data_IF_958388848617
#
_entry.id   IF_958388848617
#
_cell.length_a   1.000
_cell.length_b   1.000
_cell.length_c   1.000
_cell.angle_alpha   90.00
_cell.angle_beta   90.00
_cell.angle_gamma   90.00
#
_symmetry.space_group_name_H-M   'P 1'
#
loop_
_entity.id
_entity.type
_entity.pdbx_description
1 polymer ?
#
# COMPACT_ATOMS: atom_id res chain seq x y z
N UNK A 1 -11.75 1.93 -9.54
CA UNK A 1 -10.93 1.22 -8.83
C UNK A 1 -11.52 1.01 -7.64
N UNK A 2 -12.38 1.77 -6.96
CA UNK A 2 -13.03 1.65 -5.83
C UNK A 2 -14.48 1.08 -6.23
N UNK A 3 -15.00 0.75 -4.92
CA UNK A 3 -16.88 0.37 -4.50
C UNK A 3 -17.43 2.14 -4.88
N UNK A 4 -18.69 1.88 -5.71
CA UNK A 4 -19.17 2.98 -5.64
C UNK A 4 -20.14 3.74 -4.58
N UNK A 5 -19.49 5.37 -4.97
CA UNK A 5 -19.87 6.22 -4.07
C UNK A 5 -21.54 6.18 -3.97
N UNK A 6 -22.17 5.89 -2.93
CA UNK A 6 -23.90 6.51 -2.93
C UNK A 6 -23.81 7.44 -2.37
N UNK A 7 -23.60 8.02 -0.68
CA UNK A 7 -23.68 9.20 -0.22
C UNK A 7 -22.49 9.28 1.00
N UNK A 8 -22.15 10.35 1.05
CA UNK A 8 -21.70 11.37 1.89
C UNK A 8 -21.89 12.90 2.47
N UNK A 9 -21.01 13.12 3.30
CA UNK A 9 -21.25 14.23 4.01
C UNK A 9 -19.89 14.26 4.79
N UNK A 10 -19.15 15.71 4.25
CA UNK A 10 -18.05 16.25 5.39
C UNK A 10 -18.03 17.15 6.06
N UNK A 11 -20.01 17.51 6.60
CA UNK A 11 -20.05 18.00 7.93
C UNK A 11 -21.03 17.09 8.73
N UNK A 12 -20.51 17.55 10.06
CA UNK A 12 -21.43 16.60 11.09
C UNK A 12 -22.76 16.44 10.92
N UNK A 13 -22.98 14.77 11.00
CA UNK A 13 -22.19 14.02 11.47
C UNK A 13 -21.59 13.72 9.83
N UNK A 14 -20.44 13.65 9.75
CA UNK A 14 -19.54 12.82 8.36
C UNK A 14 -19.73 11.64 8.18
N UNK A 15 -19.99 11.26 6.79
CA UNK A 15 -20.07 10.02 6.85
C UNK A 15 -19.85 9.52 5.01
N UNK A 16 -19.07 8.77 4.39
CA UNK A 16 -19.15 8.19 3.23
C UNK A 16 -19.63 6.54 3.65
N UNK A 17 -20.92 6.58 2.18
CA UNK A 17 -21.50 5.34 1.94
C UNK A 17 -21.18 4.53 0.96
N UNK A 18 -20.82 3.25 0.65
CA UNK A 18 -20.50 2.84 -0.62
C UNK A 18 -21.64 1.86 -0.92
N UNK A 19 -21.68 1.08 -2.38
CA UNK A 19 -22.43 0.14 -2.45
C UNK A 19 -21.80 -1.16 -1.67
N UNK A 20 -22.60 -2.25 -1.35
CA UNK A 20 -22.32 -3.35 -0.62
C UNK A 20 -21.66 -4.40 -1.79
N UNK A 21 -20.67 -4.47 -1.83
CA UNK A 21 -20.35 -5.78 -2.74
C UNK A 21 -20.40 -6.92 -2.30
N UNK A 22 -20.36 -7.42 -1.67
CA UNK A 22 -21.27 -8.38 -1.22
C UNK A 22 -22.55 -8.94 -1.63
N UNK A 23 -23.56 -8.53 -2.08
CA UNK A 23 -24.30 -8.41 -3.11
C UNK A 23 -24.28 -7.97 -4.49
N UNK A 24 -23.18 -8.05 -4.89
CA UNK A 24 -22.41 -8.09 -6.02
C UNK A 24 -21.36 -9.35 -6.32
N UNK A 25 -21.43 -10.35 -5.55
CA UNK A 25 -20.92 -11.64 -5.31
C UNK A 25 -19.17 -11.10 -4.87
N UNK A 26 -18.97 -10.03 -4.42
CA UNK A 26 -17.46 -10.08 -4.01
C UNK A 26 -17.40 -10.93 -2.18
N UNK A 27 -16.10 -11.18 -2.13
CA UNK A 27 -15.89 -12.06 -1.12
C UNK A 27 -14.48 -11.65 -0.41
N UNK A 28 -14.13 -11.29 0.64
CA UNK A 28 -12.87 -11.34 1.15
C UNK A 28 -11.92 -12.50 1.37
N UNK A 29 -10.60 -12.47 0.70
CA UNK A 29 -9.76 -13.65 1.06
C UNK A 29 -9.47 -14.10 1.65
N UNK A 30 -10.14 -13.72 3.23
CA UNK A 30 -9.62 -14.17 4.72
C UNK A 30 -8.54 -14.42 4.93
N UNK A 31 -7.89 -15.62 5.48
CA UNK A 31 -6.51 -15.83 6.31
C UNK A 31 -5.86 -16.75 5.67
N UNK A 32 -6.18 -17.19 4.21
CA UNK A 32 -5.15 -17.65 3.47
C UNK A 32 -4.23 -16.64 2.57
N UNK A 33 -3.43 -17.38 1.79
CA UNK A 33 -2.09 -16.98 1.24
C UNK A 33 -3.09 -17.21 -0.20
N UNK A 34 -3.03 -15.74 -1.14
CA UNK A 34 -3.61 -15.72 -2.17
C UNK A 34 -3.11 -16.28 -3.21
N UNK A 35 -2.90 -16.76 -4.52
CA UNK A 35 -2.99 -17.44 -5.34
C UNK A 35 -1.76 -16.31 -6.41
N UNK A 36 -1.15 -16.88 -7.11
CA UNK A 36 -0.43 -16.04 -8.16
C UNK A 36 -1.03 -15.45 -8.93
N UNK A 37 -2.69 -15.98 -9.39
CA UNK A 37 -3.92 -15.08 -10.43
C UNK A 37 -4.03 -14.21 -9.41
N UNK A 38 -4.57 -14.17 -8.62
CA UNK A 38 -4.84 -12.98 -7.28
C UNK A 38 -4.27 -11.87 -7.10
N UNK A 39 -3.10 -12.46 -6.86
CA UNK A 39 -1.75 -11.74 -6.89
C UNK A 39 -1.76 -10.91 -7.83
N UNK A 40 -1.91 -11.41 -9.52
CA UNK A 40 -1.12 -10.69 -10.42
C UNK A 40 -2.45 -9.49 -10.86
N UNK A 41 -3.86 -10.15 -10.65
CA UNK A 41 -4.98 -8.92 -10.54
C UNK A 41 -4.90 -8.11 -10.25
N UNK A 42 -4.46 -8.62 -8.72
CA UNK A 42 -4.21 -7.23 -7.67
C UNK A 42 -3.62 -6.22 -7.41
N UNK A 43 -2.41 -6.90 -8.09
CA UNK A 43 -0.92 -6.02 -8.94
C UNK A 43 -1.43 -4.80 -10.13
N UNK A 44 -2.71 -5.35 -10.93
CA UNK A 44 -3.33 -4.82 -12.21
C UNK A 44 -4.07 -4.11 -11.87
N UNK A 45 -4.71 -4.00 -10.38
CA UNK A 45 -5.36 -2.67 -10.24
C UNK A 45 -4.65 -1.60 -9.44
N UNK A 46 -3.56 -2.14 -8.93
CA UNK A 46 -2.89 -1.21 -8.46
C UNK A 46 -2.32 -0.35 -9.62
N UNK A 47 -1.76 -0.83 -10.44
CA UNK A 47 -0.61 -0.46 -11.60
C UNK A 47 -1.68 0.73 -12.35
N UNK A 48 -3.33 -0.16 -12.51
CA UNK A 48 -4.37 1.08 -13.13
C UNK A 48 -4.48 1.92 -12.38
N UNK A 49 -4.20 2.26 -10.84
CA UNK A 49 -4.21 3.61 -10.20
C UNK A 49 -3.50 4.20 -10.44
N UNK A 50 -2.32 3.73 -10.22
CA UNK A 50 -0.88 4.83 -10.66
C UNK A 50 -0.76 5.32 -12.07
N UNK A 51 -1.63 4.62 -12.96
CA UNK A 51 -1.47 5.15 -14.36
C UNK A 51 -1.95 6.45 -14.57
N UNK A 52 -3.73 5.82 -13.86
CA UNK A 52 -4.53 6.62 -14.22
C UNK A 52 -3.82 7.89 -13.49
N UNK A 53 -3.64 7.79 -12.51
CA UNK A 53 -3.50 8.94 -11.14
C UNK A 53 -2.14 10.10 -11.99
N UNK A 54 -1.35 9.13 -12.34
CA UNK A 54 0.01 10.17 -13.02
C UNK A 54 -0.72 10.57 -14.13
N UNK A 55 -1.69 9.94 -15.26
CA UNK A 55 -2.18 10.56 -16.11
C UNK A 55 -2.82 12.01 -15.81
N UNK A 56 -3.46 11.92 -14.94
CA UNK A 56 -4.28 13.22 -14.61
C UNK A 56 -3.23 14.35 -13.81
N UNK A 57 -2.14 13.48 -12.96
CA UNK A 57 -1.07 14.60 -12.88
C UNK A 57 -0.38 15.82 -13.97
N UNK A 58 -0.73 14.54 -14.79
CA UNK A 58 -0.08 15.40 -16.02
C UNK A 58 -0.92 16.41 -16.75
N UNK A 59 -2.31 16.26 -16.54
CA UNK A 59 -3.23 16.77 -17.87
C UNK A 59 -4.09 17.78 -17.07
N UNK A 60 -4.69 17.56 -15.92
CA UNK A 60 -5.67 18.47 -14.82
C UNK A 60 -4.93 19.87 -14.58
N UNK A 61 -5.57 20.64 -14.50
CA UNK A 61 -5.13 21.97 -14.56
C UNK A 61 -4.96 22.41 -12.75
N UNK A 62 -6.21 21.82 -12.07
CA UNK A 62 -6.60 21.75 -10.96
C UNK A 62 -5.73 20.89 -10.24
N UNK A 63 -5.12 19.91 -10.33
CA UNK A 63 -4.20 18.84 -9.79
C UNK A 63 -4.61 18.39 -8.57
N UNK A 64 -5.93 18.27 -8.05
CA UNK A 64 -6.29 18.17 -7.09
C UNK A 64 -5.40 16.82 -6.40
N UNK A 65 -5.27 15.37 -6.88
CA UNK A 65 -3.96 14.42 -6.54
C UNK A 65 -2.91 14.76 -5.65
N UNK A 66 -2.03 16.05 -6.15
CA UNK A 66 -1.25 16.62 -5.55
C UNK A 66 -1.00 17.21 -4.39
N UNK A 67 -2.21 17.76 -4.09
CA UNK A 67 -2.84 17.66 -2.82
C UNK A 67 -2.95 16.72 -1.62
N UNK A 68 -2.89 15.47 -2.02
CA UNK A 68 -3.40 14.21 -1.17
C UNK A 68 -2.07 13.74 -1.03
N UNK A 69 -1.41 14.85 0.13
CA UNK A 69 0.09 14.35 0.34
C UNK A 69 0.33 14.40 2.00
N UNK A 70 -1.07 13.92 2.62
CA UNK A 70 -0.62 13.65 3.92
C UNK A 70 -1.35 11.85 3.60
N UNK A 71 0.14 11.10 4.42
CA UNK A 71 -0.65 9.74 4.36
C UNK A 71 0.14 9.05 5.68
N UNK A 72 0.21 7.66 6.04
CA UNK A 72 0.76 7.35 7.52
C UNK A 72 1.60 8.05 7.93
N UNK A 73 2.84 8.61 7.70
CA UNK A 73 3.73 8.73 8.27
C UNK A 73 3.63 10.70 8.18
N UNK A 74 3.35 11.27 7.94
CA UNK A 74 3.55 12.70 7.45
C UNK A 74 2.28 13.13 7.68
N UNK A 75 1.31 12.61 8.33
CA UNK A 75 -0.12 13.55 8.78
C UNK A 75 -0.15 14.19 10.58
N UNK A 76 0.78 13.11 11.45
CA UNK A 76 1.09 12.83 12.20
C UNK A 76 2.58 13.08 13.19
N UNK A 77 2.86 12.76 13.84
CA UNK A 77 4.62 12.34 14.15
C UNK A 77 4.16 11.41 14.65
N UNK A 78 5.01 10.34 13.73
CA UNK A 78 5.33 8.95 13.46
C UNK A 78 5.92 8.37 14.76
N UNK A 79 6.88 9.56 15.57
CA UNK A 79 7.37 8.66 16.59
C UNK A 79 6.20 8.41 18.13
N UNK A 80 4.68 8.70 17.90
CA UNK A 80 3.70 8.76 18.40
C UNK A 80 3.03 7.64 18.42
N UNK A 81 3.05 6.77 17.40
CA UNK A 81 2.92 5.60 16.93
C UNK A 81 3.62 4.46 17.37
N UNK A 82 2.91 3.57 18.39
CA UNK A 82 4.02 2.41 19.50
C UNK A 82 4.42 1.38 18.08
N UNK A 83 3.94 1.38 17.17
CA UNK A 83 4.52 0.48 16.40
C UNK A 83 5.35 0.54 15.55
N UNK A 84 5.36 2.34 15.41
CA UNK A 84 6.55 2.75 14.41
C UNK A 84 7.67 3.08 15.58
N UNK A 85 7.81 3.37 17.19
CA UNK A 85 8.51 3.41 17.63
C UNK A 85 9.41 2.57 18.62
N UNK A 86 8.73 1.54 18.52
CA UNK A 86 8.66 0.23 19.22
C UNK A 86 9.39 -1.24 18.40
N UNK A 87 8.73 -0.87 17.24
CA UNK A 87 9.01 -1.99 16.31
C UNK A 87 10.01 -2.64 15.66
N UNK A 88 11.35 -1.92 15.70
CA UNK A 88 12.60 -2.06 15.53
C UNK A 88 13.29 -2.67 16.93
N UNK A 89 12.96 -2.45 18.02
CA UNK A 89 13.80 -2.80 19.27
C UNK A 89 13.19 -4.02 19.13
N UNK A 90 12.18 -4.29 18.97
CA UNK A 90 10.83 -5.61 19.16
C UNK A 90 11.55 -6.17 18.21
N UNK A 91 11.63 -6.04 17.26
CA UNK A 91 12.34 -6.57 15.75
C UNK A 91 14.07 -7.59 16.35
N UNK A 92 14.88 -6.33 16.88
CA UNK A 92 16.06 -7.02 17.55
C UNK A 92 15.88 -7.67 18.54
N UNK A 93 15.04 -7.56 19.72
CA UNK A 93 14.45 -8.37 20.46
C UNK A 93 14.28 -9.99 19.99
N UNK A 94 13.42 -10.06 18.97
CA UNK A 94 13.15 -11.54 18.54
C UNK A 94 14.60 -11.77 18.01
N UNK A 95 15.18 -11.37 17.18
CA UNK A 95 15.96 -12.01 16.20
C UNK A 95 17.52 -12.16 17.16
N UNK A 96 17.73 -11.59 18.39
CA UNK A 96 18.58 -12.03 19.16
C UNK A 96 18.42 -13.47 20.11
N UNK A 97 17.20 -14.10 19.85
CA UNK A 97 16.52 -15.24 20.63
C UNK A 97 16.47 -16.19 19.63
N UNK A 98 17.03 -16.04 18.56
CA UNK A 98 17.31 -17.10 17.36
C UNK A 98 18.15 -17.28 16.60
N UNK A 99 19.00 -18.24 16.77
CA UNK A 99 20.25 -18.81 16.51
C UNK A 99 20.60 -18.27 15.28
N UNK A 100 20.03 -18.65 14.13
CA UNK A 100 20.15 -18.17 13.13
C UNK A 100 19.92 -16.88 12.27
N UNK A 101 19.20 -16.33 13.41
CA UNK A 101 18.88 -14.66 12.83
C UNK A 101 19.60 -13.81 13.69
N UNK A 102 20.35 -14.00 14.82
CA UNK A 102 20.99 -13.16 15.78
C UNK A 102 22.25 -12.75 14.78
N UNK A 103 22.60 -13.37 13.54
CA UNK A 103 23.76 -12.92 13.08
C UNK A 103 23.34 -11.21 11.91
N UNK A 104 21.80 -11.44 12.09
CA UNK A 104 21.26 -9.97 11.16
C UNK A 104 21.38 -8.52 12.14
N UNK A 105 21.26 -9.21 13.59
CA UNK A 105 21.15 -7.57 14.47
C UNK A 105 21.93 -6.84 14.11
N UNK A 106 23.46 -6.99 14.01
CA UNK A 106 24.79 -5.79 13.36
C UNK A 106 24.39 -4.97 12.55
N UNK A 107 23.73 -5.53 11.07
CA UNK A 107 22.79 -4.93 10.24
C UNK A 107 21.95 -3.97 10.31
N UNK A 108 21.07 -4.42 11.32
CA UNK A 108 20.06 -3.33 11.88
C UNK A 108 20.24 -2.26 12.11
N UNK A 109 21.21 -2.60 13.62
CA UNK A 109 21.52 -1.14 14.06
C UNK A 109 22.73 -0.41 13.61
N UNK A 110 22.98 -0.81 12.52
CA UNK A 110 24.04 -0.18 12.11
C UNK A 110 23.13 0.89 11.03
N UNK A 111 22.28 0.68 10.26
CA UNK A 111 21.07 1.55 9.39
C UNK A 111 19.69 2.06 10.50
N UNK A 112 19.95 1.32 11.51
CA UNK A 112 18.42 2.02 12.49
C UNK A 112 18.02 3.54 12.36
N UNK A 113 19.19 4.60 12.55
CA UNK A 113 19.47 5.97 12.71
C UNK A 113 18.41 6.51 11.41
N UNK A 114 18.48 6.11 10.17
CA UNK A 114 18.16 6.29 9.04
C UNK A 114 16.99 5.83 8.34
N UNK A 115 16.24 4.90 9.54
CA UNK A 115 15.08 4.38 8.98
C UNK A 115 13.94 5.08 8.96
N UNK A 116 13.94 5.81 10.07
CA UNK A 116 12.42 6.93 10.21
C UNK A 116 12.67 8.23 9.61
N UNK A 117 13.88 8.70 9.43
CA UNK A 117 14.11 10.18 8.73
C UNK A 117 14.16 9.66 7.48
N UNK A 118 14.68 8.75 6.80
CA UNK A 118 14.52 8.26 4.98
C UNK A 118 13.15 7.55 5.19
N UNK A 119 11.88 7.13 6.14
CA UNK A 119 10.94 6.89 5.65
C UNK A 119 10.03 8.08 5.40
N UNK A 120 10.03 9.13 6.36
CA UNK A 120 9.27 10.63 6.47
C UNK A 120 10.00 11.28 5.41
N UNK A 121 10.91 11.17 4.53
CA UNK A 121 11.00 12.43 3.60
C UNK A 121 11.07 11.38 2.55
N UNK A 122 10.39 10.63 2.24
CA UNK A 122 9.88 9.41 1.41
C UNK A 122 8.42 10.26 0.79
N UNK A 123 8.06 9.93 2.25
CA UNK A 123 6.75 10.52 2.46
C UNK A 123 6.20 11.87 1.87
N UNK A 124 7.00 12.84 2.19
CA UNK A 124 7.38 14.36 2.32
C UNK A 124 7.75 14.69 1.02
N UNK A 125 8.89 13.73 -0.01
CA UNK A 125 8.85 13.80 -1.27
C UNK A 125 7.70 14.86 -2.47
N UNK A 126 6.79 13.74 -2.55
CA UNK A 126 5.51 14.52 -3.31
C UNK A 126 5.19 16.11 -2.99
N UNK A 127 5.20 16.21 -1.92
CA UNK A 127 5.01 17.92 -1.58
C UNK A 127 6.38 18.53 -1.43
N UNK A 128 7.53 18.68 -1.51
CA UNK A 128 8.82 19.35 -2.27
C UNK A 128 8.80 20.11 -3.60
N UNK A 129 7.89 20.21 -3.98
CA UNK A 129 7.89 20.68 -5.64
C UNK A 129 8.42 20.03 -6.71
N UNK A 130 9.56 19.54 -6.12
CA UNK A 130 10.80 18.75 -6.93
C UNK A 130 9.84 17.51 -7.53
N UNK A 131 9.49 16.89 -8.90
CA UNK A 131 8.76 16.24 -9.58
C UNK A 131 9.71 15.53 -10.86
N UNK A 132 11.18 15.39 -10.52
CA UNK A 132 11.81 15.02 -11.21
C UNK A 132 11.88 13.35 -11.83
N UNK A 133 11.12 12.56 -10.99
CA UNK A 133 10.53 10.94 -11.32
C UNK A 133 9.08 11.11 -11.62
N UNK A 134 8.83 9.44 -11.69
CA UNK A 134 7.36 9.11 -11.35
C UNK A 134 6.84 9.62 -10.16
N UNK A 135 5.52 10.25 -9.99
CA UNK A 135 4.57 10.69 -9.06
C UNK A 135 3.21 10.06 -9.59
N UNK A 136 2.70 9.59 -8.27
CA UNK A 136 1.37 8.71 -8.43
C UNK A 136 0.66 9.00 -7.26
N UNK A 137 -0.97 8.73 -7.46
CA UNK A 137 -1.55 8.47 -6.07
C UNK A 137 -1.18 7.11 -5.42
N UNK A 138 -0.87 6.59 -4.79
CA UNK A 138 -0.87 5.24 -3.89
C UNK A 138 -2.14 5.26 -2.76
N UNK A 139 -2.02 4.15 -2.84
CA UNK A 139 -3.38 3.75 -1.97
C UNK A 139 -3.35 3.51 -0.55
N UNK A 140 -1.92 3.81 -0.04
CA UNK A 140 -1.38 4.07 0.76
C UNK A 140 -1.10 2.60 1.98
N UNK A 141 -2.39 1.89 2.02
CA UNK A 141 -2.67 0.95 3.10
C UNK A 141 -2.83 -0.18 1.70
N UNK A 142 -2.01 -1.00 0.97
CA UNK A 142 -2.70 -2.01 -0.18
C UNK A 142 -2.08 -3.26 0.14
N UNK A 143 -2.81 -3.84 1.29
CA UNK A 143 -2.90 -5.23 1.89
C UNK A 143 -3.74 -6.28 1.50
N UNK A 144 -3.96 -7.38 1.87
CA UNK A 144 -5.02 -8.45 1.02
C UNK A 144 -5.98 -8.42 2.17
N UNK A 145 -6.50 -7.88 3.36
CA UNK A 145 -7.51 -7.61 4.25
C UNK A 145 -8.43 -6.31 3.48
N UNK A 146 -7.44 -5.76 2.67
CA UNK A 146 -8.31 -4.33 1.89
C UNK A 146 -8.37 -4.70 0.59
N UNK A 147 -8.40 -6.29 0.09
CA UNK A 147 -8.86 -6.72 -1.10
C UNK A 147 -9.85 -7.68 -0.83
N UNK A 148 -10.97 -7.21 -1.84
CA UNK A 148 -12.47 -8.33 -2.02
C UNK A 148 -11.74 -8.57 -3.21
N UNK A 149 -12.39 -10.12 -3.30
CA UNK A 149 -12.43 -10.94 -5.05
C UNK A 149 -13.64 -11.39 -5.36
N UNK A 150 -14.03 -11.18 -6.77
CA UNK A 150 -15.05 -12.29 -7.27
C UNK A 150 -14.54 -12.87 -8.38
N UNK A 151 -15.24 -13.96 -7.76
CA UNK A 151 -15.27 -15.54 -8.28
C UNK A 151 -16.72 -15.53 -9.59
N UNK A 152 -16.33 -16.87 -10.44
CA UNK A 152 -17.64 -17.40 -10.93
C UNK A 152 -17.19 -18.76 -10.77
N UNK A 153 -17.45 -19.70 -10.06
CA UNK A 153 -16.79 -20.76 -9.72
C UNK A 153 -15.31 -20.57 -9.51
N UNK A 154 -14.58 -21.39 -9.94
CA UNK A 154 -13.01 -21.49 -9.48
C UNK A 154 -12.49 -19.94 -10.21
N UNK A 155 -13.03 -19.31 -11.20
CA UNK A 155 -12.54 -18.56 -11.87
C UNK A 155 -12.28 -17.00 -11.23
N UNK A 156 -11.12 -16.84 -10.61
CA UNK A 156 -11.35 -15.36 -10.58
C UNK A 156 -11.86 -14.22 -11.67
N UNK A 157 -12.86 -13.78 -11.33
CA UNK A 157 -13.53 -12.44 -12.33
C UNK A 157 -13.17 -10.91 -12.04
N UNK A 158 -13.02 -10.53 -11.05
CA UNK A 158 -12.70 -9.54 -10.45
C UNK A 158 -12.05 -9.01 -9.22
N UNK A 159 -11.48 -8.52 -8.72
CA UNK A 159 -10.48 -7.52 -7.53
C UNK A 159 -11.23 -6.27 -7.58
N UNK A 160 -11.09 -5.81 -6.31
CA UNK A 160 -11.89 -4.94 -5.75
C UNK A 160 -11.03 -4.21 -4.53
N UNK A 161 -10.03 -3.20 -4.64
CA UNK A 161 -9.30 -2.23 -3.35
C UNK A 161 -10.77 -1.22 -2.64
N UNK A 162 -9.90 -1.48 -1.46
CA UNK A 162 -10.36 -0.96 -0.31
C UNK A 162 -10.29 -0.06 0.52
N UNK A 163 -10.42 0.95 1.14
CA UNK A 163 -10.24 1.60 2.21
C UNK A 163 -8.40 2.69 1.59
N UNK A 164 -9.05 3.52 1.08
CA UNK A 164 -8.58 4.55 0.48
C UNK A 164 -7.96 5.60 1.46
N UNK A 165 -8.21 5.79 3.08
CA UNK A 165 -8.28 6.46 3.84
C UNK A 165 -6.81 7.01 4.17
N UNK A 166 -5.85 6.56 4.05
CA UNK A 166 -4.48 6.99 3.90
C UNK A 166 -3.74 6.84 2.88
N UNK A 167 -4.63 7.20 1.35
CA UNK A 167 -4.21 7.43 0.26
C UNK A 167 -2.94 8.54 -0.04
N UNK A 168 -1.79 8.66 -0.51
CA UNK A 168 -0.93 9.77 -0.19
C UNK A 168 -0.33 10.13 -1.83
N UNK A 169 0.05 10.68 -2.35
CA UNK A 169 0.47 11.20 -3.64
C UNK A 169 2.10 11.28 -3.50
N UNK A 170 3.12 10.42 -3.70
CA UNK A 170 4.27 9.65 -4.13
C UNK A 170 4.97 8.96 -4.64
N UNK A 171 6.19 8.67 -4.59
CA UNK A 171 6.67 7.56 -5.60
C UNK A 171 5.87 6.55 -5.76
N UNK A 172 5.48 5.45 -6.29
CA UNK A 172 4.98 4.18 -6.66
C UNK A 172 5.93 2.96 -5.67
N UNK A 173 6.59 3.42 -5.34
CA UNK A 173 8.03 2.25 -4.31
C UNK A 173 6.78 2.32 -2.94
N UNK A 174 6.27 2.86 -2.27
CA UNK A 174 5.27 3.33 -1.14
C UNK A 174 4.32 1.77 -1.29
N UNK A 175 3.55 1.73 -2.18
CA UNK A 175 2.80 0.45 -2.40
C UNK A 175 2.92 -0.31 -2.96
N UNK A 176 4.57 -0.57 -3.64
CA UNK A 176 4.96 -1.55 -4.23
C UNK A 176 5.86 -2.20 -3.13
N UNK A 177 6.87 -1.83 -1.95
CA UNK A 177 7.36 -1.61 -1.22
C UNK A 177 6.34 -2.94 -0.42
N UNK A 178 5.22 -2.38 0.29
CA UNK A 178 4.84 -2.28 1.05
C UNK A 178 3.93 -4.04 0.68
N UNK A 179 3.41 -4.42 -0.70
CA UNK A 179 2.82 -4.78 -1.25
C UNK A 179 3.99 -6.59 -1.52
N UNK A 180 4.53 -6.24 -2.25
CA UNK A 180 5.93 -7.20 -1.58
C UNK A 180 6.80 -8.02 -0.39
N UNK A 181 6.58 -6.97 0.41
CA UNK A 181 6.51 -7.63 2.04
C UNK A 181 5.94 -8.37 2.66
N UNK A 182 3.94 -6.98 2.70
CA UNK A 182 3.18 -7.52 3.19
C UNK A 182 2.05 -8.57 2.47
N UNK A 183 2.03 -8.67 1.34
CA UNK A 183 0.71 -9.46 0.94
C UNK A 183 1.56 -10.45 0.02
N UNK A 184 2.79 -10.99 -0.59
CA UNK A 184 3.26 -11.73 -0.73
C UNK A 184 3.72 -12.47 0.10
N UNK A 185 3.49 -14.48 -0.21
CA UNK A 185 4.08 -15.37 0.74
C UNK A 185 5.88 -15.02 0.87
N UNK A 186 6.65 -15.53 1.45
CA UNK A 186 8.06 -16.33 0.90
C UNK A 186 8.21 -16.56 -0.34
N UNK A 187 7.63 -17.63 -0.64
CA UNK A 187 7.61 -18.00 -1.89
C UNK A 187 7.51 -17.23 -3.17
N UNK A 188 6.46 -16.75 -3.16
CA UNK A 188 6.07 -15.79 -4.31
C UNK A 188 7.31 -14.79 -4.55
N UNK A 189 7.44 -14.12 -3.33
CA UNK A 189 8.82 -13.14 -3.23
C UNK A 189 9.88 -13.78 -3.73
N UNK A 190 10.53 -15.14 -3.17
CA UNK A 190 11.08 -15.60 -4.11
C UNK A 190 11.63 -16.07 -5.25
N UNK A 191 10.16 -17.01 -6.06
CA UNK A 191 10.35 -17.48 -6.83
C UNK A 191 9.78 -16.35 -8.44
N UNK A 192 8.87 -15.30 -7.58
CA UNK A 192 8.15 -14.62 -8.72
C UNK A 192 8.63 -13.55 -8.21
N UNK A 193 9.40 -12.77 -8.02
CA UNK A 193 9.82 -11.46 -7.74
C UNK A 193 9.31 -10.81 -9.31
N UNK A 194 10.36 -10.97 -10.09
CA UNK A 194 10.82 -10.43 -11.07
C UNK A 194 9.62 -10.22 -12.15
N UNK A 195 8.82 -11.21 -11.94
CA UNK A 195 7.59 -11.83 -13.08
C UNK A 195 6.69 -11.01 -12.46
N UNK A 196 6.35 -10.41 -11.15
CA UNK A 196 5.10 -9.94 -10.67
C UNK A 196 5.19 -8.09 -10.48
N UNK A 197 6.80 -7.73 -10.85
CA UNK A 197 7.32 -6.69 -10.61
C UNK A 197 7.13 -6.20 -12.19
N UNK A 198 7.26 -7.13 -13.60
CA UNK A 198 6.74 -7.09 -14.61
C UNK A 198 5.71 -6.83 -14.86
N UNK A 199 4.59 -7.86 -14.54
CA UNK A 199 3.59 -7.29 -14.43
C UNK A 199 2.61 -6.22 -14.27
N UNK A 200 3.41 -5.25 -13.04
CA UNK A 200 2.63 -4.40 -12.93
C UNK A 200 3.14 -3.38 -13.43
N UNK A 201 4.18 -2.67 -14.15
CA UNK A 201 5.05 -2.35 -15.38
C UNK A 201 4.52 -2.01 -16.59
#
# INVERSE_FOLDING_TARGET
>A
LGPKLIAYSTVAPAYVIFEDLALKGYSTIGYRHPDLEEIKITLFKLAKLHAVSYKLCKEEEDNIITTLNKGLMNSGDPNNLPAIKNGITFLKEVLRKHDDLKRFVPHIESVEHLLLAKTIDLFNEGSRGKRDGIFVLNHGDFHLKNIMIQKNGDKLTDVMPLDYQISIFGSPAIDLHFAFTVMFSPELRRDHHDELLYFYI
#
